data_IF_489207278778
#
_entry.id   IF_489207278778
#
_cell.length_a   1.000
_cell.length_b   1.000
_cell.length_c   1.000
_cell.angle_alpha   90.00
_cell.angle_beta   90.00
_cell.angle_gamma   90.00
#
_symmetry.space_group_name_H-M   'P 1'
#
loop_
_entity.id
_entity.type
_entity.pdbx_description
1 polymer ?
#
# COMPACT_ATOMS: atom_id res chain seq x y z
N UNK A 1 19.96 -15.79 -2.15
CA UNK A 1 18.46 -14.86 -2.25
C UNK A 1 19.02 -13.86 -2.94
N UNK A 2 18.55 -13.37 -3.95
CA UNK A 2 19.35 -11.87 -4.48
C UNK A 2 18.58 -10.28 -3.83
N UNK A 3 19.47 -9.89 -3.00
CA UNK A 3 18.84 -8.79 -2.21
C UNK A 3 19.80 -7.82 -2.35
N UNK A 4 19.34 -6.49 -2.17
CA UNK A 4 20.30 -5.21 -2.26
C UNK A 4 20.04 -4.41 -1.23
N UNK A 5 21.12 -3.60 -0.36
CA UNK A 5 21.31 -2.74 0.13
C UNK A 5 20.57 -1.46 -0.60
N UNK A 6 19.64 -1.01 0.08
CA UNK A 6 19.23 0.65 -0.06
C UNK A 6 18.77 1.58 1.12
N UNK A 7 19.26 2.66 1.22
CA UNK A 7 19.57 3.41 1.91
C UNK A 7 18.10 4.23 1.81
N UNK A 8 17.58 4.90 2.78
CA UNK A 8 16.59 6.08 2.80
C UNK A 8 17.10 6.68 3.90
N UNK A 9 17.04 8.12 3.20
CA UNK A 9 17.40 9.46 4.44
C UNK A 9 15.92 10.39 4.72
N UNK A 10 16.24 10.93 6.17
CA UNK A 10 14.92 11.17 6.66
C UNK A 10 15.56 12.62 7.89
N UNK A 11 15.07 13.32 7.11
CA UNK A 11 16.44 14.82 7.95
C UNK A 11 17.81 14.64 7.73
N UNK A 12 17.98 14.64 9.04
CA UNK A 12 19.84 13.99 9.05
C UNK A 12 19.87 12.58 9.24
N UNK A 13 19.02 12.11 9.56
CA UNK A 13 18.85 10.44 9.84
C UNK A 13 19.17 9.23 8.80
N UNK A 14 19.76 8.71 8.44
CA UNK A 14 19.85 7.48 8.08
C UNK A 14 19.38 6.57 8.31
N UNK A 15 18.58 5.48 7.59
CA UNK A 15 18.24 4.07 7.70
C UNK A 15 18.54 3.45 6.22
N UNK A 16 19.03 1.88 6.94
CA UNK A 16 19.65 0.85 5.68
C UNK A 16 19.04 -0.50 5.57
N UNK A 17 18.53 -1.35 4.73
CA UNK A 17 17.59 -2.17 4.82
C UNK A 17 18.80 -3.00 3.69
N UNK A 18 18.03 -4.19 3.38
CA UNK A 18 18.49 -5.15 2.47
C UNK A 18 16.90 -5.46 1.80
N UNK A 19 16.60 -5.19 0.68
CA UNK A 19 15.30 -5.34 -0.05
C UNK A 19 15.51 -6.27 -0.94
N UNK A 20 14.60 -7.15 -1.60
CA UNK A 20 14.43 -8.16 -2.42
C UNK A 20 15.08 -7.45 -3.96
N UNK A 21 15.81 -8.01 -5.21
CA UNK A 21 16.07 -7.07 -6.09
C UNK A 21 14.56 -6.48 -7.04
N UNK A 22 13.79 -7.05 -6.85
CA UNK A 22 12.43 -6.86 -7.71
C UNK A 22 11.80 -5.86 -7.05
N UNK A 23 12.05 -5.18 -5.62
CA UNK A 23 11.66 -4.08 -5.00
C UNK A 23 12.49 -2.75 -4.89
N UNK A 24 13.49 -2.86 -5.81
CA UNK A 24 13.91 -1.63 -5.80
C UNK A 24 13.23 -0.49 -6.46
N UNK A 25 12.51 -0.69 -7.06
CA UNK A 25 11.44 0.12 -7.98
C UNK A 25 10.57 0.55 -7.45
N UNK A 26 9.49 -0.39 -6.53
CA UNK A 26 8.68 -0.09 -5.92
C UNK A 26 9.19 0.76 -4.40
N UNK A 27 10.71 0.20 -4.06
CA UNK A 27 10.74 0.79 -2.34
C UNK A 27 11.29 2.54 -3.15
N UNK A 28 11.96 2.73 -4.22
CA UNK A 28 12.09 4.31 -4.69
C UNK A 28 10.65 4.62 -4.83
N UNK A 29 9.65 4.23 -5.07
CA UNK A 29 8.64 4.76 -4.83
C UNK A 29 8.07 5.19 -3.85
N UNK A 30 8.01 4.36 -2.48
CA UNK A 30 7.92 4.18 -1.23
C UNK A 30 8.88 5.14 -0.56
N UNK A 31 9.93 5.37 -0.73
CA UNK A 31 10.92 5.87 -0.27
C UNK A 31 10.17 7.67 -0.22
N UNK A 32 10.24 8.22 -1.31
CA UNK A 32 9.62 9.47 -2.25
C UNK A 32 8.48 9.63 -1.25
N UNK A 33 7.18 9.01 -0.90
CA UNK A 33 5.92 8.92 -0.36
C UNK A 33 6.49 9.30 1.43
N UNK A 34 6.73 8.17 1.65
CA UNK A 34 7.27 8.12 3.12
C UNK A 34 7.87 9.80 3.79
N UNK A 35 9.01 10.01 3.39
CA UNK A 35 9.61 11.46 2.94
C UNK A 35 8.63 12.55 2.78
N UNK A 36 7.71 12.46 1.72
CA UNK A 36 6.49 13.64 1.83
C UNK A 36 5.75 13.42 2.78
N UNK A 37 5.19 12.69 3.30
CA UNK A 37 4.14 12.18 4.53
C UNK A 37 5.22 13.08 5.62
N UNK A 38 6.05 12.65 6.19
CA UNK A 38 7.24 12.85 7.25
C UNK A 38 7.26 14.27 6.94
N UNK A 39 7.32 14.97 5.98
CA UNK A 39 7.78 16.72 5.60
C UNK A 39 6.02 17.53 6.02
N UNK A 40 4.91 16.46 5.89
CA UNK A 40 3.75 17.45 5.87
C UNK A 40 3.08 17.26 7.11
N UNK A 41 3.76 17.06 8.03
CA UNK A 41 3.80 17.05 9.40
C UNK A 41 4.48 17.75 10.44
N UNK A 42 3.69 18.82 10.66
CA UNK A 42 4.68 19.81 11.87
C UNK A 42 5.07 18.89 12.78
N UNK A 43 6.55 18.84 13.03
CA UNK A 43 7.08 18.31 14.20
C UNK A 43 8.81 19.02 14.03
N UNK A 44 8.72 19.23 15.65
CA UNK A 44 10.21 19.12 16.00
C UNK A 44 11.17 17.80 15.82
N UNK A 45 12.47 18.39 16.23
CA UNK A 45 13.63 16.99 15.81
C UNK A 45 12.91 15.61 16.78
N UNK A 46 12.85 16.14 17.96
CA UNK A 46 12.48 15.15 18.98
C UNK A 46 11.63 14.63 18.59
N UNK A 47 10.89 15.25 17.82
CA UNK A 47 9.32 14.44 17.64
C UNK A 47 9.28 13.50 16.18
N UNK A 48 10.65 13.38 15.68
CA UNK A 48 10.87 12.78 14.51
C UNK A 48 10.22 11.38 14.04
N UNK A 49 10.59 10.63 15.04
CA UNK A 49 10.18 9.18 15.08
C UNK A 49 8.98 9.16 15.54
N UNK A 50 8.06 10.22 16.30
CA UNK A 50 6.17 10.30 16.21
C UNK A 50 6.00 10.47 14.86
N UNK A 51 6.41 11.40 13.96
CA UNK A 51 6.20 11.76 12.98
C UNK A 51 6.36 10.74 11.98
N UNK A 52 7.34 9.58 11.74
CA UNK A 52 8.30 8.50 11.13
C UNK A 52 6.71 7.66 11.45
N UNK A 53 6.52 7.33 12.70
CA UNK A 53 5.32 6.02 13.12
C UNK A 53 4.08 6.59 12.91
N UNK A 54 3.80 7.97 13.21
CA UNK A 54 2.68 8.17 12.26
C UNK A 54 2.46 8.56 10.81
N UNK A 55 3.00 8.57 10.48
CA UNK A 55 3.28 8.17 8.43
C UNK A 55 3.13 6.67 8.41
N UNK A 56 3.52 6.19 8.87
CA UNK A 56 3.46 4.87 8.79
C UNK A 56 2.03 4.06 9.21
N UNK A 57 1.74 4.35 10.58
CA UNK A 57 0.29 3.98 10.70
C UNK A 57 -0.93 5.39 9.65
N UNK A 58 -0.74 6.28 8.52
CA UNK A 58 -1.66 6.79 7.96
C UNK A 58 -1.48 5.65 6.76
N UNK A 59 -0.33 5.29 6.09
CA UNK A 59 0.08 4.43 5.38
C UNK A 59 -0.73 3.01 5.35
N UNK A 60 -0.85 2.26 6.43
CA UNK A 60 -1.48 1.15 6.62
C UNK A 60 -2.89 1.24 6.97
N UNK A 61 -3.80 2.56 7.46
CA UNK A 61 -4.56 2.39 7.23
C UNK A 61 -4.96 2.76 5.88
N UNK A 62 -3.96 3.78 5.32
CA UNK A 62 -4.70 3.71 3.70
C UNK A 62 -4.66 2.48 2.72
N UNK A 63 -3.87 1.74 3.42
CA UNK A 63 -3.41 0.52 2.76
C UNK A 63 -5.20 -0.99 2.72
N UNK A 64 -5.19 -0.74 4.38
CA UNK A 64 -6.73 -1.15 4.77
C UNK A 64 -7.61 -0.95 4.26
N UNK A 65 -8.18 0.59 4.02
CA UNK A 65 -9.08 0.91 3.45
C UNK A 65 -9.37 0.40 1.91
N UNK A 66 -8.13 0.60 1.11
CA UNK A 66 -7.81 0.26 -0.10
C UNK A 66 -8.00 -1.46 -0.74
N UNK A 67 -7.65 -2.05 0.70
CA UNK A 67 -8.10 -4.00 0.51
C UNK A 67 -9.24 -4.42 0.75
N UNK A 68 -10.07 -3.31 1.94
CA UNK A 68 -11.71 -3.26 1.77
C UNK A 68 -12.29 -3.00 1.03
N UNK A 69 -12.18 -1.95 0.14
CA UNK A 69 -12.73 -1.50 -1.26
C UNK A 69 -12.85 -2.82 -2.40
N UNK A 70 -11.42 -2.73 -2.60
CA UNK A 70 -11.62 -4.29 -3.48
C UNK A 70 -12.06 -5.12 -3.05
N UNK A 71 -12.42 -6.06 -2.23
CA UNK A 71 -13.18 -7.08 -1.59
C UNK A 71 -14.20 -6.58 -1.91
N UNK A 72 -15.12 -5.20 -1.69
CA UNK A 72 -16.52 -5.14 -1.74
C UNK A 72 -16.63 -4.94 -3.62
N UNK A 73 -15.74 -4.58 -4.30
CA UNK A 73 -15.57 -4.62 -5.14
C UNK A 73 -15.50 -5.68 -6.20
N UNK A 74 -14.93 -6.71 -5.71
CA UNK A 74 -15.07 -8.30 -6.14
C UNK A 74 -16.27 -8.89 -5.87
N UNK A 75 -17.10 -8.67 -4.83
CA UNK A 75 -18.28 -9.59 -4.08
C UNK A 75 -18.79 -8.91 -4.74
N UNK A 76 -19.35 -7.41 -5.40
CA UNK A 76 -20.20 -7.17 -6.47
C UNK A 76 -20.23 -7.50 -7.95
N UNK A 77 -18.92 -7.57 -8.08
CA UNK A 77 -18.41 -8.43 -9.75
C UNK A 77 -18.90 -9.80 -9.54
N UNK A 78 -18.53 -10.92 -8.28
CA UNK A 78 -18.92 -11.84 -8.35
C UNK A 78 -20.70 -12.60 -8.24
N UNK A 79 -21.06 -11.44 -7.50
CA UNK A 79 -22.60 -11.76 -7.19
C UNK A 79 -23.27 -11.36 -8.71
N UNK A 80 -22.49 -10.23 -10.13
CA UNK A 80 -23.39 -10.06 -11.27
C UNK A 80 -23.01 -11.21 -11.86
N UNK A 81 -21.84 -11.66 -12.25
CA UNK A 81 -21.03 -13.22 -13.00
C UNK A 81 -22.28 -14.37 -12.27
N UNK A 82 -22.74 -14.18 -11.36
CA UNK A 82 -23.77 -15.54 -10.70
C UNK A 82 -24.59 -15.38 -11.25
N UNK A 83 -25.50 -14.18 -11.58
CA UNK A 83 -26.44 -13.76 -11.70
C UNK A 83 -26.65 -13.67 -13.57
N UNK A 84 -25.75 -13.48 -14.11
CA UNK A 84 -25.40 -13.73 -15.24
C UNK A 84 -25.27 -15.29 -15.73
N UNK A 85 -24.73 -16.30 -14.93
CA UNK A 85 -24.79 -17.73 -15.03
C UNK A 85 -26.00 -18.04 -15.02
N UNK A 86 -27.10 -17.52 -14.10
CA UNK A 86 -28.18 -18.47 -13.60
C UNK A 86 -29.18 -18.02 -15.12
N UNK A 87 -29.12 -16.65 -15.33
CA UNK A 87 -29.79 -16.10 -16.48
C UNK A 87 -29.33 -17.14 -17.89
N UNK A 88 -28.15 -17.38 -18.25
CA UNK A 88 -28.27 -18.31 -19.36
C UNK A 88 -28.55 -19.83 -18.51
N UNK A 89 -28.51 -20.33 -17.62
CA UNK A 89 -28.84 -21.93 -17.63
C UNK A 89 -30.56 -21.67 -17.59
N UNK A 90 -31.56 -20.20 -17.26
CA UNK A 90 -32.68 -20.79 -16.97
C UNK A 90 -32.85 -20.28 -19.28
N UNK A 91 -32.42 -19.76 -19.67
CA UNK A 91 -32.03 -19.57 -21.58
C UNK A 91 -31.65 -21.05 -22.17
N UNK A 92 -31.23 -21.64 -21.63
CA UNK A 92 -30.70 -23.18 -21.91
C UNK A 92 -31.30 -24.35 -21.78
N UNK A 93 -32.08 -24.02 -20.89
CA UNK A 93 -33.36 -24.96 -20.45
C UNK A 93 -34.95 -24.67 -20.71
N UNK A 94 -34.89 -24.51 -21.85
CA UNK A 94 -36.23 -23.29 -22.52
C UNK A 94 -36.25 -24.31 -23.71
#
# INVERSE_FOLDING_TARGET
MNEQRVELFIKERKFSFMIPFNDYVPFKKAEKKIIDLVESIDHTEEQLDEAIVYSALQLAIENEKLVTQKTEDTSESDDQISELIKKIEIFINQ
#
